data_IF_200341636637
#
_entry.id   IF_200341636637
#
_cell.length_a   1.000
_cell.length_b   1.000
_cell.length_c   1.000
_cell.angle_alpha   90.00
_cell.angle_beta   90.00
_cell.angle_gamma   90.00
#
_symmetry.space_group_name_H-M   'P 1'
#
loop_
_entity.id
_entity.type
_entity.pdbx_description
1 polymer ?
#
# COMPACT_ATOMS: atom_id res chain seq x y z
N UNK A 1 -16.60 4.46 19.34
CA UNK A 1 -15.55 4.86 18.02
C UNK A 1 -16.07 4.20 16.98
N UNK A 2 -16.05 4.89 15.68
CA UNK A 2 -16.31 4.35 14.66
C UNK A 2 -15.40 5.12 13.46
N UNK A 3 -15.27 4.16 12.10
CA UNK A 3 -14.44 4.74 11.05
C UNK A 3 -15.16 5.90 10.64
N UNK A 4 -15.16 7.17 9.90
CA UNK A 4 -15.36 8.53 9.75
C UNK A 4 -15.39 8.05 8.22
N UNK A 5 -14.33 7.70 7.91
CA UNK A 5 -13.76 8.18 6.18
C UNK A 5 -12.65 7.73 5.69
N UNK A 6 -12.47 7.08 4.67
CA UNK A 6 -11.25 6.50 4.43
C UNK A 6 -10.92 7.02 3.06
N UNK A 7 -9.36 7.34 2.67
CA UNK A 7 -9.22 7.94 1.50
C UNK A 7 -7.95 6.83 0.56
N UNK A 8 -8.05 6.49 -0.70
CA UNK A 8 -7.55 5.69 -1.52
C UNK A 8 -6.86 5.99 -1.88
N UNK A 9 -5.27 6.03 -2.09
CA UNK A 9 -4.46 6.63 -2.93
C UNK A 9 -3.25 5.59 -3.95
N UNK A 10 -3.53 5.38 -4.91
CA UNK A 10 -2.19 5.22 -6.01
C UNK A 10 -2.51 2.75 -6.26
N UNK A 11 -3.92 3.25 -6.10
CA UNK A 11 -4.30 1.29 -5.90
C UNK A 11 -4.78 1.47 -7.00
N UNK A 12 -4.29 0.49 -8.16
CA UNK A 12 -5.17 -0.18 -9.59
C UNK A 12 -5.13 1.13 -10.06
N UNK A 13 -6.85 1.70 -10.21
CA UNK A 13 -6.90 2.52 -10.69
C UNK A 13 -7.73 3.74 -10.21
N UNK A 14 -7.60 3.62 -8.99
CA UNK A 14 -8.01 4.91 -8.33
C UNK A 14 -6.22 5.35 -7.62
N UNK A 15 -6.66 6.74 -8.38
CA UNK A 15 -5.62 7.46 -7.84
C UNK A 15 -5.71 8.23 -6.95
N UNK A 16 -6.97 8.66 -6.47
CA UNK A 16 -7.23 9.08 -4.91
C UNK A 16 -8.75 9.00 -5.06
N UNK A 17 -9.26 8.13 -4.10
CA UNK A 17 -10.61 8.10 -3.88
C UNK A 17 -10.98 8.41 -2.24
N UNK A 18 -12.10 9.06 -2.29
CA UNK A 18 -12.58 9.17 -0.72
C UNK A 18 -13.82 8.93 -0.70
N UNK A 19 -14.04 7.85 0.45
CA UNK A 19 -15.08 7.12 0.91
C UNK A 19 -15.54 7.51 2.58
N UNK A 20 -16.74 8.24 2.22
CA UNK A 20 -17.31 8.31 3.89
C UNK A 20 -18.09 7.54 3.83
N UNK A 21 -18.19 7.02 5.74
CA UNK A 21 -18.86 5.60 6.05
C UNK A 21 -19.89 6.53 7.23
N UNK A 22 -20.94 6.17 6.81
CA UNK A 22 -22.06 5.62 7.63
C UNK A 22 -22.26 5.27 8.81
N UNK A 23 -23.29 5.60 10.02
CA UNK A 23 -22.58 4.76 11.04
C UNK A 23 -23.07 3.37 11.05
N UNK A 24 -24.52 3.13 10.25
CA UNK A 24 -25.28 1.50 9.93
C UNK A 24 -24.57 1.23 8.92
N UNK A 25 -24.48 1.74 7.34
CA UNK A 25 -24.44 0.71 6.33
C UNK A 25 -24.04 1.95 5.24
N UNK A 26 -22.77 1.29 4.52
CA UNK A 26 -22.37 1.97 3.41
C UNK A 26 -22.51 1.12 2.53
N UNK A 27 -23.37 1.95 0.96
CA UNK A 27 -23.69 1.04 0.22
C UNK A 27 -22.92 1.86 -0.82
N UNK A 28 -21.64 0.88 -1.85
CA UNK A 28 -21.20 1.46 -2.70
C UNK A 28 -22.19 0.97 -4.07
N UNK A 29 -22.24 1.87 -4.54
CA UNK A 29 -22.95 1.96 -5.96
C UNK A 29 -22.44 2.43 -6.78
N UNK A 30 -22.89 1.73 -8.45
CA UNK A 30 -21.65 2.51 -9.78
C UNK A 30 -22.17 1.22 -10.29
N UNK A 31 -21.42 1.77 -11.56
CA UNK A 31 -21.24 1.44 -13.18
C UNK A 31 -20.32 0.12 -13.13
N UNK A 32 -20.36 -0.81 -13.83
CA UNK A 32 -19.34 -1.74 -14.09
C UNK A 32 -18.06 -1.27 -14.12
N UNK A 33 -17.03 -1.64 -13.53
CA UNK A 33 -15.56 -0.31 -13.84
C UNK A 33 -15.70 0.15 -12.84
N UNK A 34 -16.45 1.14 -12.11
CA UNK A 34 -16.20 2.15 -11.72
C UNK A 34 -15.30 2.31 -10.68
N UNK A 35 -14.84 1.47 -10.17
CA UNK A 35 -13.60 1.07 -9.02
C UNK A 35 -14.28 0.27 -7.08
N UNK A 36 -15.46 0.22 -7.26
CA UNK A 36 -15.74 -0.48 -6.28
C UNK A 36 -15.26 -1.68 -5.61
N UNK A 37 -14.77 -2.94 -6.51
CA UNK A 37 -14.18 -3.77 -6.23
C UNK A 37 -12.72 -3.63 -5.94
N UNK A 38 -12.21 -2.77 -6.40
CA UNK A 38 -10.60 -1.99 -6.26
C UNK A 38 -10.64 -1.24 -5.06
N UNK A 39 -11.82 -0.82 -4.34
CA UNK A 39 -11.82 0.01 -2.77
C UNK A 39 -12.12 -1.08 -1.84
N UNK A 40 -12.89 -2.16 -2.22
CA UNK A 40 -13.10 -3.18 -1.26
C UNK A 40 -11.95 -4.42 -1.05
N UNK A 41 -11.35 -4.10 -1.95
CA UNK A 41 -9.64 -4.86 -2.48
C UNK A 41 -8.71 -4.18 -1.73
N UNK A 42 -8.72 -3.19 -1.69
CA UNK A 42 -7.52 -2.20 -1.49
C UNK A 42 -7.97 -2.24 0.49
N UNK A 43 -8.76 -1.95 1.04
CA UNK A 43 -9.83 -2.25 2.43
C UNK A 43 -8.97 -3.66 3.03
N UNK A 44 -9.35 -4.51 1.95
CA UNK A 44 -9.08 -6.02 2.90
C UNK A 44 -7.21 -6.07 2.57
N UNK A 45 -6.43 -5.32 1.93
CA UNK A 45 -4.87 -5.53 1.30
C UNK A 45 -4.26 -4.92 2.82
N UNK A 46 -4.78 -3.35 3.41
CA UNK A 46 -4.16 -2.47 4.32
C UNK A 46 -5.03 -3.26 5.42
N UNK A 47 -6.04 -3.49 5.84
CA UNK A 47 -7.00 -3.85 7.24
C UNK A 47 -6.89 -5.17 7.74
N UNK A 48 -6.91 -6.15 6.50
CA UNK A 48 -7.05 -7.62 6.75
C UNK A 48 -5.54 -8.06 6.55
N UNK A 49 -4.83 -7.76 5.63
CA UNK A 49 -3.22 -8.14 5.71
C UNK A 49 -3.76 -9.19 4.12
N UNK A 50 -4.46 -9.01 3.56
CA UNK A 50 -4.26 -9.92 2.24
C UNK A 50 -2.71 -9.47 1.15
N UNK A 51 -2.62 -10.29 0.97
CA UNK A 51 -0.89 -10.02 -0.05
C UNK A 51 -1.82 -9.20 -1.03
N UNK A 52 -0.39 -8.10 -1.03
CA UNK A 52 -0.20 -7.22 -2.61
C UNK A 52 0.44 -7.63 -3.73
N UNK A 53 0.29 -7.06 -4.96
CA UNK A 53 1.01 -7.97 -6.25
C UNK A 53 1.17 -6.32 -6.56
N UNK A 54 2.61 -6.79 -7.55
CA UNK A 54 2.60 -5.84 -8.50
C UNK A 54 1.59 -4.98 -9.06
N UNK A 55 0.64 -5.64 -9.98
CA UNK A 55 -0.79 -4.58 -10.42
C UNK A 55 -1.56 -4.14 -9.38
N UNK A 56 -1.25 -3.81 -7.62
CA UNK A 56 -1.71 -2.96 -7.25
C UNK A 56 -1.43 -1.53 -7.37
N UNK A 57 -0.28 -1.17 -8.12
CA UNK A 57 0.38 -0.46 -8.09
C UNK A 57 -0.74 0.46 -9.35
N UNK A 58 -0.91 1.59 -9.13
CA UNK A 58 -1.28 2.37 -10.62
C UNK A 58 -0.24 2.31 -11.64
N UNK A 59 -0.62 2.49 -12.99
CA UNK A 59 -0.53 1.95 -13.83
C UNK A 59 0.35 3.26 -14.43
N UNK A 60 0.16 4.47 -14.46
CA UNK A 60 0.68 5.53 -13.85
C UNK A 60 1.31 5.72 -13.36
N UNK A 61 1.63 5.48 -12.88
CA UNK A 61 3.22 5.07 -11.55
C UNK A 61 4.13 4.22 -11.99
N UNK A 62 3.81 3.63 -13.02
CA UNK A 62 4.81 2.32 -12.82
C UNK A 62 5.86 3.14 -13.87
N UNK A 63 5.79 3.93 -14.66
CA UNK A 63 6.87 4.94 -15.73
C UNK A 63 7.45 5.34 -14.92
N UNK A 64 7.31 6.55 -13.57
CA UNK A 64 8.01 7.07 -12.73
C UNK A 64 8.45 6.01 -12.38
N UNK A 65 8.72 4.66 -11.41
CA UNK A 65 9.00 3.89 -10.77
C UNK A 65 10.37 3.79 -11.52
N UNK A 66 10.01 3.33 -13.35
CA UNK A 66 10.94 2.84 -13.91
C UNK A 66 12.24 4.13 -14.12
N UNK A 67 11.92 5.39 -13.97
CA UNK A 67 12.64 6.71 -14.01
C UNK A 67 13.59 6.23 -12.68
N UNK A 68 13.05 5.83 -11.51
CA UNK A 68 13.67 5.98 -10.51
C UNK A 68 14.66 5.04 -10.90
N UNK A 69 14.58 3.64 -11.46
CA UNK A 69 15.29 2.52 -11.70
C UNK A 69 16.43 2.88 -12.38
N UNK A 70 15.93 3.99 -13.73
CA UNK A 70 17.31 4.46 -14.66
C UNK A 70 17.85 5.05 -13.75
N UNK A 71 17.90 6.26 -12.74
CA UNK A 71 18.48 6.79 -11.82
C UNK A 71 19.75 5.64 -11.17
N UNK A 72 19.39 4.31 -10.81
CA UNK A 72 19.71 4.08 -9.86
C UNK A 72 21.10 3.01 -10.87
N UNK A 73 20.31 2.75 -11.79
CA UNK A 73 21.46 2.31 -12.80
C UNK A 73 22.75 3.18 -13.59
N UNK A 74 22.28 4.24 -12.95
CA UNK A 74 24.28 4.72 -12.94
C UNK A 74 25.03 4.82 -12.55
N UNK A 75 25.86 4.72 -12.69
CA UNK A 75 27.57 4.02 -11.92
C UNK A 75 27.74 4.94 -11.04
N UNK A 76 27.48 6.53 -10.95
CA UNK A 76 27.63 7.72 -10.06
C UNK A 76 26.37 7.67 -8.85
N UNK A 77 25.45 7.07 -9.00
CA UNK A 77 24.31 6.97 -8.28
C UNK A 77 24.80 7.01 -6.37
N UNK A 78 24.33 7.98 -6.31
CA UNK A 78 24.06 7.49 -4.16
C UNK A 78 23.02 6.71 -4.17
N UNK A 79 23.63 5.94 -3.25
CA UNK A 79 22.77 5.50 -2.27
C UNK A 79 21.07 6.24 -1.84
N UNK A 80 20.25 5.75 -2.17
CA UNK A 80 18.70 6.77 -1.43
C UNK A 80 18.93 6.73 0.15
N UNK A 81 18.55 7.50 1.24
CA UNK A 81 18.43 7.37 2.09
C UNK A 81 17.07 7.82 2.86
N UNK A 82 16.15 7.87 1.84
CA UNK A 82 14.90 8.49 1.90
C UNK A 82 13.59 7.56 1.13
N UNK A 83 12.29 7.99 1.20
CA UNK A 83 11.53 7.19 0.33
C UNK A 83 10.43 8.34 0.28
N UNK A 84 11.54 9.98 -0.20
CA UNK A 84 10.63 10.97 -0.64
C UNK A 84 10.14 10.65 -1.63
N UNK A 85 10.86 10.31 -2.74
CA UNK A 85 10.68 10.08 -4.38
C UNK A 85 9.66 8.89 -4.85
N UNK A 86 9.04 8.37 -3.60
CA UNK A 86 8.22 7.31 -3.84
C UNK A 86 7.10 7.36 -3.25
N UNK A 87 6.78 8.73 -2.39
CA UNK A 87 5.71 9.19 -1.55
C UNK A 87 4.72 8.69 -2.22
N UNK A 88 4.63 9.75 -3.37
CA UNK A 88 2.97 10.21 -3.73
C UNK A 88 2.86 8.47 -5.59
N UNK A 89 3.90 8.14 -5.14
CA UNK A 89 3.78 6.37 -5.83
C UNK A 89 2.72 5.12 -5.56
N UNK A 90 3.21 5.39 -4.51
CA UNK A 90 2.93 3.78 -4.00
C UNK A 90 1.74 3.85 -3.00
N UNK A 91 1.04 2.58 -3.19
CA UNK A 91 -0.25 2.06 -2.19
C UNK A 91 -0.66 2.94 -1.23
N UNK A 92 -1.47 3.59 -0.79
CA UNK A 92 -1.78 4.00 0.46
C UNK A 92 -3.61 4.24 0.60
N UNK A 93 -3.59 3.78 2.22
CA UNK A 93 -5.18 4.23 2.69
C UNK A 93 -5.07 4.64 4.16
N UNK A 94 -5.63 5.68 3.75
CA UNK A 94 -5.45 6.96 5.20
C UNK A 94 -6.96 6.59 5.69
N UNK A 95 -6.90 6.77 7.23
CA UNK A 95 -7.95 5.90 7.83
C UNK A 95 -8.63 6.83 9.01
N UNK A 96 -9.68 7.57 8.87
CA UNK A 96 -10.13 8.37 9.89
C UNK A 96 -11.29 7.77 10.68
N UNK A 97 -10.88 7.98 12.29
CA UNK A 97 -11.81 7.60 12.94
C UNK A 97 -12.32 8.92 13.57
N UNK A 98 -13.52 8.55 14.07
CA UNK A 98 -14.01 9.50 15.41
C UNK A 98 -14.02 8.90 16.90
N UNK A 99 -13.50 9.52 17.25
CA UNK A 99 -13.15 8.57 18.93
C UNK A 99 -13.71 9.85 19.92
N UNK A 100 -14.62 8.73 20.96
CA UNK A 100 -15.09 9.38 21.76
C UNK A 100 -13.99 9.40 23.16
N UNK A 101 -14.20 10.36 23.39
CA UNK A 101 -13.22 10.65 25.29
C UNK A 101 -12.76 9.17 26.14
N UNK A 102 -14.46 8.17 26.27
CA UNK A 102 -14.09 7.19 26.83
C UNK A 102 -13.59 5.59 25.94
N UNK A 103 -13.35 6.17 24.69
CA UNK A 103 -12.46 5.11 23.97
C UNK A 103 -11.14 5.45 23.43
N UNK A 104 -10.45 6.71 24.33
CA UNK A 104 -9.01 7.08 24.25
C UNK A 104 -8.20 5.99 24.56
N UNK A 105 -8.62 4.85 25.26
CA UNK A 105 -7.31 3.96 25.96
C UNK A 105 -7.49 3.30 24.71
N UNK A 106 -8.39 2.86 23.79
CA UNK A 106 -7.88 1.95 22.40
C UNK A 106 -7.19 2.45 21.67
N UNK A 107 -6.49 3.99 21.41
CA UNK A 107 -5.89 4.59 19.95
C UNK A 107 -4.55 5.25 20.91
N UNK A 108 -4.00 4.83 22.03
CA UNK A 108 -2.53 5.22 23.00
C UNK A 108 -1.91 5.44 21.94
N UNK A 109 -1.54 4.31 21.28
CA UNK A 109 -0.75 4.25 20.56
C UNK A 109 -0.34 5.43 19.04
N UNK A 110 -1.72 6.06 18.61
CA UNK A 110 -1.74 7.00 17.38
C UNK A 110 -2.20 8.23 18.03
N UNK A 111 -2.01 8.59 19.37
CA UNK A 111 -2.31 10.42 19.56
C UNK A 111 -1.76 10.66 19.13
N UNK A 112 -1.78 12.20 18.18
CA UNK A 112 -1.64 12.72 17.75
C UNK A 112 -0.53 13.69 18.70
N UNK A 113 -1.27 14.07 19.54
CA UNK A 113 -0.46 15.29 20.44
C UNK A 113 -1.28 14.85 22.07
N UNK A 114 -0.28 15.07 22.94
CA UNK A 114 -0.59 14.62 24.77
C UNK A 114 -1.77 15.34 25.30
N UNK A 115 -2.24 16.40 23.96
CA UNK A 115 -2.89 17.47 24.37
C UNK A 115 -4.06 16.91 23.62
N UNK A 116 -4.88 16.37 22.98
CA UNK A 116 -5.55 15.67 22.37
C UNK A 116 -6.87 15.05 23.16
N UNK A 117 -7.66 14.87 23.03
CA UNK A 117 -9.16 14.76 24.33
C UNK A 117 -10.22 14.28 23.32
N UNK A 118 -9.77 13.24 22.26
CA UNK A 118 -11.34 12.71 21.71
C UNK A 118 -11.45 13.48 20.17
N UNK A 119 -11.91 12.66 19.42
CA UNK A 119 -12.09 13.26 18.29
C UNK A 119 -12.05 12.90 16.83
N UNK A 120 -11.53 13.37 15.86
CA UNK A 120 -10.96 13.03 14.31
C UNK A 120 -9.51 12.57 15.10
N UNK A 121 -9.39 11.44 14.15
CA UNK A 121 -7.55 11.01 14.20
C UNK A 121 -7.85 10.01 13.31
N UNK A 122 -6.57 10.31 12.64
CA UNK A 122 -5.91 9.36 11.15
C UNK A 122 -4.99 8.57 11.37
N UNK A 123 -4.84 7.66 10.34
CA UNK A 123 -3.80 6.85 10.25
C UNK A 123 -3.44 6.90 8.96
N UNK A 124 -2.51 6.95 8.51
CA UNK A 124 -2.07 6.50 6.92
C UNK A 124 -0.85 5.00 7.24
N UNK A 125 -1.71 4.01 5.96
CA UNK A 125 -1.08 3.21 5.94
C UNK A 125 -0.46 3.15 4.56
N UNK A 126 0.64 2.59 4.04
CA UNK A 126 1.54 2.53 2.60
C UNK A 126 2.11 1.12 2.55
N UNK A 127 2.01 0.62 1.44
CA UNK A 127 2.65 -0.34 0.63
C UNK A 127 4.14 -0.01 0.50
N UNK A 128 4.84 0.10 0.73
CA UNK A 128 6.66 0.89 0.78
C UNK A 128 7.70 -0.29 0.56
N UNK A 129 8.47 0.10 -0.02
CA UNK A 129 9.73 -0.95 0.43
C UNK A 129 10.52 -0.91 2.07
N UNK A 130 10.70 -2.34 2.48
CA UNK A 130 11.24 -2.49 3.99
C UNK A 130 12.14 -1.51 4.66
N UNK A 131 13.34 -1.30 3.12
CA UNK A 131 14.47 -0.52 3.52
C UNK A 131 14.95 0.01 2.21
N UNK A 132 14.76 1.16 1.63
CA UNK A 132 14.92 1.30 0.21
C UNK A 132 16.73 1.36 -0.21
N UNK A 133 17.29 1.68 1.24
CA UNK A 133 18.90 1.06 0.66
C UNK A 133 18.96 -0.28 0.19
N UNK A 134 18.10 -1.16 0.92
CA UNK A 134 18.27 -2.81 0.38
C UNK A 134 17.74 -3.51 -0.43
N UNK A 135 16.57 -2.25 -1.17
CA UNK A 135 15.97 -2.62 -2.55
C UNK A 135 16.99 -1.84 -3.49
N UNK A 136 18.03 -0.77 -3.37
CA UNK A 136 17.96 -0.25 -4.31
C UNK A 136 19.54 -0.98 -4.71
N UNK A 137 20.26 -1.71 -3.78
CA UNK A 137 21.58 -2.54 -3.38
C UNK A 137 20.78 -3.90 -4.46
N UNK A 138 20.29 -5.05 -3.39
CA UNK A 138 19.65 -5.87 -4.49
C UNK A 138 19.24 -5.62 -5.87
N UNK A 139 18.52 -4.33 -6.09
CA UNK A 139 18.43 -4.35 -7.71
C UNK A 139 19.17 -3.96 -8.59
N UNK A 140 20.53 -3.26 -7.86
CA UNK A 140 21.34 -3.02 -8.94
C UNK A 140 22.21 -4.27 -9.00
N UNK A 141 22.68 -5.09 -8.13
CA UNK A 141 23.47 -5.90 -8.31
C UNK A 141 22.97 -7.00 -9.21
N UNK A 142 21.73 -7.52 -9.17
CA UNK A 142 20.99 -7.88 -10.22
C UNK A 142 20.81 -7.31 -11.31
N UNK A 143 20.85 -6.01 -11.64
CA UNK A 143 20.95 -5.43 -13.42
C UNK A 143 22.05 -5.43 -13.59
N UNK A 144 23.27 -4.91 -12.60
CA UNK A 144 24.29 -5.47 -13.28
C UNK A 144 24.72 -6.93 -13.62
N UNK A 145 24.93 -7.85 -12.67
CA UNK A 145 25.06 -9.15 -13.16
C UNK A 145 24.59 -9.31 -14.24
N UNK A 146 23.02 -8.88 -14.84
CA UNK A 146 22.31 -9.66 -15.96
C UNK A 146 23.23 -8.94 -16.68
N UNK A 147 23.98 -7.40 -17.17
CA UNK A 147 24.95 -7.12 -18.08
C UNK A 147 25.85 -7.64 -18.46
N UNK A 148 26.56 -8.01 -17.14
CA UNK A 148 28.12 -8.94 -17.72
C UNK A 148 27.63 -9.88 -18.18
N UNK A 149 26.60 -10.87 -17.78
CA UNK A 149 26.09 -11.80 -18.41
C UNK A 149 26.29 -11.88 -19.69
N UNK A 150 25.13 -10.66 -20.75
CA UNK A 150 25.13 -9.83 -21.63
C UNK A 150 26.45 -9.89 -22.28
N UNK A 151 27.20 -9.25 -21.85
CA UNK A 151 28.89 -9.22 -22.56
C UNK A 151 29.64 -10.44 -22.97
N UNK A 152 29.26 -11.34 -21.43
CA UNK A 152 30.19 -12.52 -21.71
C UNK A 152 29.46 -13.51 -23.05
N UNK A 153 28.06 -13.35 -22.88
CA UNK A 153 27.18 -14.52 -24.04
C UNK A 153 26.81 -13.75 -25.16
N UNK A 154 27.40 -12.75 -25.51
CA UNK A 154 26.98 -11.95 -26.65
C UNK A 154 27.00 -12.67 -28.78
N UNK A 155 27.20 -13.83 -28.59
CA UNK A 155 27.48 -14.34 -29.59
C UNK A 155 26.24 -15.23 -30.29
N UNK A 156 25.24 -16.24 -29.35
CA UNK A 156 24.44 -16.68 -30.21
C UNK A 156 22.86 -17.11 -29.83
N UNK A 157 23.10 -16.36 -28.29
CA UNK A 157 21.08 -16.75 -28.26
C UNK A 157 20.64 -15.05 -27.58
N UNK A 158 19.41 -14.36 -28.40
CA UNK A 158 18.64 -13.54 -27.81
C UNK A 158 17.77 -14.34 -26.05
N UNK A 159 18.95 -13.85 -25.50
CA UNK A 159 18.02 -14.51 -23.75
C UNK A 159 18.25 -12.89 -23.08
N UNK A 160 16.57 -13.24 -22.95
CA UNK A 160 16.00 -11.98 -22.33
C UNK A 160 16.55 -12.02 -20.96
N UNK A 161 17.64 -11.12 -20.44
CA UNK A 161 17.88 -10.71 -19.28
C UNK A 161 17.18 -10.20 -18.37
N UNK A 162 17.13 -10.74 -16.98
CA UNK A 162 16.60 -10.30 -16.14
C UNK A 162 17.37 -10.11 -14.64
N UNK A 163 16.77 -8.65 -14.36
CA UNK A 163 15.39 -7.47 -14.74
C UNK A 163 16.37 -6.68 -15.80
N UNK A 164 14.97 -5.90 -16.47
CA UNK A 164 15.54 -5.03 -17.29
C UNK A 164 14.78 -3.77 -17.18
N UNK A 165 14.36 -3.64 -16.27
CA UNK A 165 13.90 -2.65 -15.00
C UNK A 165 13.27 -2.45 -13.85
N UNK A 166 13.39 -1.63 -13.11
CA UNK A 166 13.31 -1.81 -11.86
C UNK A 166 11.61 -2.33 -11.74
N UNK A 167 10.48 -2.00 -12.75
CA UNK A 167 9.34 -2.77 -12.55
C UNK A 167 9.06 -4.49 -12.51
N UNK A 168 9.82 -4.66 -13.91
CA UNK A 168 9.95 -5.81 -13.92
C UNK A 168 10.62 -6.85 -12.90
N UNK A 169 11.69 -5.92 -12.22
CA UNK A 169 12.15 -6.49 -10.73
C UNK A 169 11.20 -6.90 -9.80
N UNK A 170 10.37 -5.84 -9.33
CA UNK A 170 9.21 -5.58 -8.45
C UNK A 170 7.97 -6.59 -8.83
N UNK A 171 7.94 -6.94 -10.15
CA UNK A 171 6.78 -8.03 -10.03
C UNK A 171 6.86 -9.40 -10.11
N UNK A 172 8.60 -9.76 -9.68
CA UNK A 172 8.89 -10.96 -9.17
C UNK A 172 9.22 -10.92 -7.35
N UNK A 173 9.82 -9.64 -6.99
CA UNK A 173 10.23 -9.83 -5.99
C UNK A 173 9.14 -8.54 -4.52
N UNK A 174 7.87 -8.02 -5.23
CA UNK A 174 7.23 -7.03 -4.58
C UNK A 174 6.88 -7.66 -3.38
N UNK A 175 6.49 -8.47 -3.27
CA UNK A 175 6.19 -9.16 -1.65
C UNK A 175 7.46 -8.98 -0.46
N UNK A 176 8.55 -9.89 -1.14
CA UNK A 176 9.35 -9.98 0.16
C UNK A 176 10.05 -8.31 0.38
N UNK A 177 10.18 -7.78 -0.76
CA UNK A 177 10.79 -6.25 -0.84
C UNK A 177 9.92 -5.15 0.35
N UNK A 178 9.00 -5.40 0.05
CA UNK A 178 7.40 -4.19 0.52
C UNK A 178 7.33 -4.64 1.75
N UNK A 179 6.34 -4.01 2.93
CA UNK A 179 6.03 -4.02 3.47
C UNK A 179 4.94 -2.80 3.84
N UNK A 180 3.68 -3.37 4.65
CA UNK A 180 2.67 -2.03 5.28
C UNK A 180 3.11 -1.24 6.05
N UNK A 181 3.49 -0.17 6.11
CA UNK A 181 3.85 0.66 7.02
C UNK A 181 2.87 1.73 7.67
N UNK A 182 2.65 2.67 8.77
CA UNK A 182 2.25 3.07 9.04
C UNK A 182 2.22 4.63 9.80
N UNK A 183 1.46 5.61 9.67
CA UNK A 183 1.82 7.17 9.73
C UNK A 183 0.80 7.68 10.85
N UNK A 184 1.31 8.39 11.35
CA UNK A 184 -0.62 9.28 12.43
C UNK A 184 -0.18 10.55 11.00
N UNK A 185 -1.82 10.83 10.97
CA UNK A 185 -2.29 12.43 10.17
C UNK A 185 -2.28 13.42 11.55
N UNK A 186 -2.34 14.50 10.82
CA UNK A 186 -2.79 15.85 11.77
C UNK A 186 -4.08 15.76 11.61
N UNK A 187 -4.75 15.75 12.53
CA UNK A 187 -6.25 15.69 12.84
C UNK A 187 -6.60 17.23 12.14
N UNK A 188 -5.88 18.45 12.13
CA UNK A 188 -6.27 19.90 12.14
C UNK A 188 -5.92 20.14 10.76
N UNK A 189 -5.61 19.05 10.19
CA UNK A 189 -5.17 19.34 8.58
C UNK A 189 -5.76 18.46 7.63
N UNK A 190 -7.04 17.87 8.02
CA UNK A 190 -7.88 16.69 7.43
C UNK A 190 -8.70 17.92 6.20
N UNK A 191 -8.47 17.00 5.09
CA UNK A 191 -9.19 17.89 4.20
C UNK A 191 -9.12 16.66 3.19
N UNK A 192 -10.56 16.37 2.63
CA UNK A 192 -11.75 15.00 2.11
C UNK A 192 -10.69 14.99 1.31
N UNK A 193 -10.55 16.19 0.26
CA UNK A 193 -10.22 16.76 -1.01
C UNK A 193 -8.78 16.27 -1.94
N UNK A 194 -7.67 16.48 -0.84
CA UNK A 194 -6.40 16.97 -0.71
C UNK A 194 -5.56 15.93 0.80
N UNK A 195 -5.34 14.86 0.36
CA UNK A 195 -4.69 14.35 1.27
C UNK A 195 -2.96 14.88 2.25
N UNK A 196 -2.61 14.91 3.16
CA UNK A 196 -1.62 15.26 3.65
C UNK A 196 -0.42 14.58 3.04
N UNK A 197 0.58 15.26 3.12
CA UNK A 197 1.84 14.85 2.56
C UNK A 197 2.39 14.14 3.47
N UNK A 198 2.72 13.06 3.24
CA UNK A 198 3.80 11.92 4.04
C UNK A 198 4.66 12.74 4.78
N UNK A 199 4.69 12.42 6.00
CA UNK A 199 5.90 13.09 7.06
C UNK A 199 6.96 11.54 6.83
N UNK A 200 7.39 11.32 6.05
CA UNK A 200 8.86 9.89 6.24
C UNK A 200 9.26 9.96 7.34
N UNK A 201 9.44 9.32 8.04
CA UNK A 201 10.60 9.30 9.88
C UNK A 201 9.22 9.87 10.86
N UNK A 202 7.90 10.00 10.97
CA UNK A 202 7.00 9.99 12.00
C UNK A 202 5.81 8.42 11.15
N UNK A 203 6.70 7.56 11.29
CA UNK A 203 6.36 6.06 12.14
C UNK A 203 5.83 5.97 13.11
N UNK A 204 4.07 5.18 13.23
CA UNK A 204 3.78 4.42 14.16
C UNK A 204 4.95 3.76 14.61
N UNK A 205 4.87 4.01 16.03
CA UNK A 205 5.73 2.64 16.84
C UNK A 205 5.44 1.18 16.81
N UNK A 206 4.02 1.27 15.99
CA UNK A 206 3.52 -0.98 16.04
C UNK A 206 3.13 -0.37 14.39
N UNK A 207 3.71 -1.79 13.85
CA UNK A 207 3.52 -1.87 12.37
C UNK A 207 1.85 -1.87 12.02
N UNK A 208 0.93 -2.11 12.38
CA UNK A 208 -0.36 -1.99 12.32
C UNK A 208 -1.11 -1.25 13.48
N UNK A 209 -1.29 0.15 13.87
CA UNK A 209 -1.91 0.21 14.67
C UNK A 209 -3.62 -0.07 14.90
N UNK A 210 -4.14 -0.31 14.01
CA UNK A 210 -5.46 -0.87 13.20
C UNK A 210 -5.56 -1.82 13.45
N UNK A 211 -5.16 -2.87 13.90
CA UNK A 211 -5.11 -4.37 14.43
C UNK A 211 -5.89 -4.34 16.01
N UNK A 212 -6.88 -4.87 16.07
CA UNK A 212 -7.62 -5.09 17.07
C UNK A 212 -8.69 -3.81 17.57
N UNK A 213 -8.36 -2.83 16.31
CA UNK A 213 -9.20 -1.80 16.28
C UNK A 213 -10.28 -1.95 15.45
N UNK A 214 -9.70 -2.25 14.18
CA UNK A 214 -11.07 -2.55 13.23
C UNK A 214 -10.26 -3.96 12.37
N UNK A 215 -11.81 -4.93 12.78
CA UNK A 215 -12.33 -6.32 12.10
C UNK A 215 -12.38 -6.10 10.79
N UNK A 216 -11.97 -6.86 9.39
CA UNK A 216 -13.03 -7.04 8.50
C UNK A 216 -13.48 -8.37 8.15
N UNK A 217 -14.71 -8.92 7.86
CA UNK A 217 -14.76 -9.56 8.02
C UNK A 217 -15.81 -10.12 5.83
N UNK A 218 -15.19 -10.68 5.10
CA UNK A 218 -15.58 -10.41 4.05
C UNK A 218 -16.76 -11.51 4.12
N UNK A 219 -17.61 -11.30 3.59
CA UNK A 219 -18.97 -12.56 3.12
C UNK A 219 -19.24 -12.51 1.24
N UNK A 220 -18.60 -13.54 0.70
CA UNK A 220 -18.30 -13.63 -0.79
C UNK A 220 -19.94 -13.70 -1.23
N UNK A 221 -20.47 -13.16 -2.28
CA UNK A 221 -21.73 -13.42 -2.82
C UNK A 221 -21.70 -14.73 -3.36
N UNK A 222 -20.94 -15.74 -3.60
CA UNK A 222 -20.80 -16.89 -4.06
C UNK A 222 -20.43 -18.30 -2.98
N UNK A 223 -21.82 -18.47 -2.87
CA UNK A 223 -21.82 -20.02 -1.80
C UNK A 223 -21.64 -21.23 -2.74
N UNK A 224 -20.04 -21.58 -1.98
CA UNK A 224 -19.43 -22.90 -2.68
C UNK A 224 -20.80 -23.60 -2.01
N UNK A 225 -21.32 -23.74 -2.90
CA UNK A 225 -22.64 -25.44 -3.14
C UNK A 225 -21.64 -26.73 -3.51
N UNK A 226 -21.09 -26.92 -2.28
CA UNK A 226 -20.27 -28.42 -1.98
C UNK A 226 -21.11 -29.08 -1.16
N UNK A 227 -22.41 -29.19 -1.45
CA UNK A 227 -23.45 -30.36 -0.92
C UNK A 227 -22.43 -31.64 -0.46
N UNK A 228 -22.60 -31.92 0.87
CA UNK A 228 -21.42 -33.08 0.74
C UNK A 228 -22.64 -34.55 0.62
N UNK A 229 -22.27 -34.93 -0.75
CA UNK A 229 -23.05 -36.06 -1.06
C UNK A 229 -23.25 -36.92 0.05
N UNK A 230 -24.17 -37.46 0.30
CA UNK A 230 -24.70 -38.24 1.87
C UNK A 230 -24.24 -39.82 0.84
N UNK A 231 -23.53 -40.01 1.03
CA UNK A 231 -23.04 -41.64 0.53
C UNK A 231 -24.28 -42.79 1.47
N UNK A 232 -25.46 -42.82 1.22
CA UNK A 232 -26.38 -43.88 1.74
C UNK A 232 -26.01 -45.18 1.02
N UNK A 233 -25.67 -46.31 1.79
CA UNK A 233 -25.60 -47.56 1.30
C UNK A 233 -25.46 -48.34 2.42
#
# INVERSE_FOLDING_TARGET
>A
MNISSVCIQNFRKLYQCHIDFSNDTTLFVGANNSGKTSAMDALGKFLAGRPFAFNDITISNRELINQIGKQWETVACEKPNSLSEWGNLLPSLDVWLNVNPQDIHYVVGIIPTLKWRGGRLGVRLIYQPRKIEGLFTEYREAFFSARETEKAGAAEKKIRLFPNSLCEYLERYFTSSFVVKSYILDPEKFDADSPQETAFGMECLVDNPLTGIIRIDTIGAQRNLSDPEKHDG
#
